data_IF_608680202527
#
_entry.id   IF_608680202527
#
_cell.length_a   1.000
_cell.length_b   1.000
_cell.length_c   1.000
_cell.angle_alpha   90.00
_cell.angle_beta   90.00
_cell.angle_gamma   90.00
#
_symmetry.space_group_name_H-M   'P 1'
#
loop_
_entity.id
_entity.type
_entity.pdbx_description
1 polymer ?
#
# COMPACT_ATOMS: atom_id res chain seq x y z
N UNK A 1 -7.01 -5.69 2.46
CA UNK A 1 -5.74 -4.63 2.50
C UNK A 1 -5.41 -3.89 3.18
N UNK A 2 -6.90 -2.77 3.41
CA UNK A 2 -6.66 -1.76 4.71
C UNK A 2 -6.36 -2.57 6.23
N UNK A 3 -7.72 -2.82 6.47
CA UNK A 3 -7.31 -4.24 7.54
C UNK A 3 -5.99 -4.57 8.40
N UNK A 4 -5.49 -5.44 7.04
CA UNK A 4 -3.88 -5.69 7.89
C UNK A 4 -3.58 -4.57 7.56
N UNK A 5 -3.27 -3.99 7.16
CA UNK A 5 -2.58 -2.50 7.54
C UNK A 5 -2.63 -2.04 8.91
N UNK A 6 -4.09 -1.70 9.35
CA UNK A 6 -4.18 -1.36 10.11
C UNK A 6 -4.30 -2.49 11.27
N UNK A 7 -3.99 -3.39 11.44
CA UNK A 7 -3.88 -4.11 12.23
C UNK A 7 -2.12 -4.45 12.63
N UNK A 8 -1.49 -4.52 11.52
CA UNK A 8 0.00 -4.41 11.63
C UNK A 8 0.56 -3.22 11.90
N UNK A 9 -0.19 -1.91 12.12
CA UNK A 9 0.19 -0.75 12.40
C UNK A 9 -0.12 -0.50 14.32
N UNK A 10 -1.19 -1.26 14.56
CA UNK A 10 -1.81 -1.44 15.87
C UNK A 10 -1.28 -2.18 16.61
N UNK A 11 -0.19 -3.46 16.03
CA UNK A 11 0.45 -4.39 16.20
C UNK A 11 2.13 -3.62 16.91
N UNK A 12 2.41 -2.62 16.35
CA UNK A 12 4.04 -2.13 16.05
C UNK A 12 3.77 -2.02 17.92
N UNK A 13 5.52 -2.25 18.16
CA UNK A 13 5.30 -2.46 20.06
C UNK A 13 6.31 -1.17 20.63
N UNK A 14 7.11 -0.38 19.25
CA UNK A 14 8.12 0.70 19.33
C UNK A 14 7.71 1.67 17.97
N UNK A 15 8.82 2.59 17.53
CA UNK A 15 8.63 3.77 16.86
C UNK A 15 9.56 2.68 15.42
N UNK A 16 10.57 1.55 16.25
CA UNK A 16 11.06 0.93 14.77
C UNK A 16 10.41 0.03 14.31
N UNK A 17 9.50 -0.89 15.38
CA UNK A 17 8.47 -1.85 14.04
C UNK A 17 7.20 -1.02 13.38
N UNK A 18 6.71 0.01 14.05
CA UNK A 18 6.23 1.07 13.28
C UNK A 18 6.83 1.66 11.64
N UNK A 19 7.96 2.07 11.58
CA UNK A 19 8.55 2.41 10.70
C UNK A 19 9.32 1.35 9.59
N UNK A 20 9.30 -0.41 10.28
CA UNK A 20 9.20 -1.67 9.45
C UNK A 20 7.81 -1.50 9.05
N UNK A 21 6.80 -1.44 9.61
CA UNK A 21 5.27 -1.70 8.93
C UNK A 21 5.29 -0.88 7.72
N UNK A 22 5.44 0.78 8.40
CA UNK A 22 5.71 2.01 7.14
C UNK A 22 6.15 1.62 5.81
N UNK A 23 7.67 1.30 5.99
CA UNK A 23 8.33 0.69 4.92
C UNK A 23 8.01 -0.76 3.76
N UNK A 24 7.33 -1.76 4.73
CA UNK A 24 6.29 -2.50 4.07
C UNK A 24 5.45 -2.54 3.16
N UNK A 25 4.61 -1.49 3.66
CA UNK A 25 3.46 -1.07 3.25
C UNK A 25 3.51 0.24 1.86
N UNK A 26 4.36 1.22 2.58
CA UNK A 26 4.76 1.69 1.58
C UNK A 26 5.74 2.70 0.88
N UNK A 27 6.80 1.79 1.33
CA UNK A 27 8.52 1.86 0.71
C UNK A 27 8.11 1.53 -0.78
N UNK A 28 9.66 2.24 -1.30
CA UNK A 28 9.52 1.41 -2.69
C UNK A 28 9.44 0.31 -3.54
N UNK A 29 9.45 -0.66 -2.49
CA UNK A 29 8.89 -2.07 -3.19
C UNK A 29 8.16 -2.46 -2.15
N UNK A 30 7.75 -1.93 -1.21
CA UNK A 30 6.06 -2.15 -0.15
C UNK A 30 5.19 -2.56 -1.07
N UNK A 31 4.07 -2.93 -0.41
CA UNK A 31 2.87 -3.79 -1.10
C UNK A 31 1.93 -2.96 -2.17
N UNK A 32 1.90 -1.47 -1.54
CA UNK A 32 0.80 -0.71 -1.91
C UNK A 32 2.03 0.00 -3.34
N UNK A 33 3.24 -0.12 -3.50
CA UNK A 33 3.78 0.87 -4.42
C UNK A 33 4.16 -0.21 -5.44
N UNK A 34 4.35 -1.86 -4.98
CA UNK A 34 4.22 -2.89 -6.17
C UNK A 34 2.38 -2.91 -7.11
N UNK A 35 1.51 -2.73 -6.05
CA UNK A 35 0.54 -2.44 -7.02
C UNK A 35 0.36 -1.29 -7.73
N UNK A 36 0.80 -0.11 -7.46
CA UNK A 36 0.76 1.05 -8.42
C UNK A 36 1.57 0.58 -9.67
N UNK A 37 3.04 0.28 -9.02
CA UNK A 37 3.60 -0.55 -10.19
C UNK A 37 2.90 -1.25 -11.43
N UNK A 38 1.60 -2.36 -11.14
CA UNK A 38 1.27 -3.23 -11.93
C UNK A 38 0.55 -2.31 -12.54
N UNK A 39 -0.25 -1.27 -11.99
CA UNK A 39 -1.34 -0.18 -12.86
C UNK A 39 -0.54 0.05 -14.29
N UNK A 40 0.60 0.25 -14.03
CA UNK A 40 1.25 0.78 -15.80
C UNK A 40 1.23 0.15 -16.54
N UNK A 41 1.17 -1.51 -16.25
CA UNK A 41 0.75 -2.35 -16.92
C UNK A 41 -0.57 -2.92 -17.68
N UNK A 42 -1.49 -2.00 -16.89
CA UNK A 42 -2.88 -1.91 -17.53
C UNK A 42 -3.18 -1.50 -18.55
N UNK A 43 -4.57 -1.63 -19.45
CA UNK A 43 -5.14 -0.94 -19.96
C UNK A 43 -5.36 0.29 -19.62
N UNK A 44 -5.51 1.36 -19.92
CA UNK A 44 -5.98 2.62 -19.78
C UNK A 44 -7.15 2.81 -19.05
N UNK A 45 -8.38 2.07 -19.74
CA UNK A 45 -9.76 1.72 -18.60
C UNK A 45 -9.48 1.12 -17.24
N UNK A 46 -9.08 0.60 -17.26
CA UNK A 46 -8.76 -0.56 -16.10
C UNK A 46 -7.52 0.05 -15.32
N UNK A 47 -6.68 0.85 -15.40
CA UNK A 47 -5.84 1.59 -14.89
C UNK A 47 -6.38 2.40 -13.95
N UNK A 48 -7.52 3.49 -14.62
CA UNK A 48 -8.37 4.43 -13.66
C UNK A 48 -9.09 4.11 -12.69
N UNK A 49 -9.60 2.57 -12.82
CA UNK A 49 -10.49 2.25 -11.98
C UNK A 49 -9.48 1.44 -10.68
N UNK A 50 -8.50 0.84 -11.05
CA UNK A 50 -7.54 0.33 -10.32
C UNK A 50 -6.65 1.27 -9.61
N UNK A 51 -6.49 2.12 -10.51
CA UNK A 51 -5.71 3.65 -9.82
C UNK A 51 -6.62 4.19 -8.45
N UNK A 52 -7.82 4.70 -8.56
CA UNK A 52 -8.49 5.13 -7.98
C UNK A 52 -8.64 4.05 -6.53
N UNK A 53 -8.54 2.67 -6.55
CA UNK A 53 -8.97 1.78 -5.23
C UNK A 53 -7.84 2.24 -4.53
N UNK A 54 -6.23 2.20 -5.15
CA UNK A 54 -4.81 2.04 -4.58
C UNK A 54 -4.89 3.41 -4.05
N UNK A 55 -5.26 4.50 -4.42
CA UNK A 55 -5.26 5.72 -3.82
C UNK A 55 -6.36 5.93 -2.40
N UNK A 56 -7.20 5.46 -2.79
CA UNK A 56 -8.22 5.04 -1.51
C UNK A 56 -7.64 4.66 -0.32
N UNK A 57 -6.83 3.39 -0.27
CA UNK A 57 -5.96 2.79 0.41
C UNK A 57 -4.77 3.52 1.11
N UNK A 58 -4.06 4.42 0.31
CA UNK A 58 -2.92 5.31 0.59
C UNK A 58 -3.46 6.81 1.74
N UNK A 59 -4.78 7.21 2.03
CA UNK A 59 -5.65 7.82 2.53
C UNK A 59 -6.11 7.58 3.97
#
# INVERSE_FOLDING_TARGET
MREAALAETAGAADLRALDEVRVAWLGKKGRLTSELKALGQLAPELRREAGQSVNELKR
#
